data_IF_276636128380
#
_entry.id   IF_276636128380
#
_cell.length_a   1.000
_cell.length_b   1.000
_cell.length_c   1.000
_cell.angle_alpha   90.00
_cell.angle_beta   90.00
_cell.angle_gamma   90.00
#
_symmetry.space_group_name_H-M   'P 1'
#
loop_
_entity.id
_entity.type
_entity.pdbx_description
1 polymer ?
#
# COMPACT_ATOMS: atom_id res chain seq x y z
N UNK A 1 -5.23 -55.53 7.09
CA UNK A 1 -6.87 -54.97 7.88
C UNK A 1 -7.76 -53.56 6.53
N UNK A 2 -8.00 -53.92 5.71
CA UNK A 2 -8.27 -52.88 4.27
C UNK A 2 -9.95 -52.58 4.47
N UNK A 3 -10.73 -52.98 4.52
CA UNK A 3 -12.25 -53.79 4.38
C UNK A 3 -12.99 -52.27 4.58
N UNK A 4 -12.81 -51.47 5.32
CA UNK A 4 -13.78 -50.01 5.25
C UNK A 4 -13.96 -49.51 4.59
N UNK A 5 -12.72 -49.21 3.71
CA UNK A 5 -12.27 -48.38 2.35
C UNK A 5 -13.52 -48.62 1.12
N UNK A 6 -13.13 -49.84 0.86
CA UNK A 6 -13.58 -50.55 0.06
C UNK A 6 -15.46 -50.84 -0.20
N UNK A 7 -16.14 -50.87 1.39
CA UNK A 7 -17.24 -50.16 1.75
C UNK A 7 -18.10 -49.42 1.53
N UNK A 8 -17.23 -47.98 2.17
CA UNK A 8 -17.45 -46.49 1.82
C UNK A 8 -17.83 -46.42 -0.34
N UNK A 9 -16.95 -46.61 -0.51
CA UNK A 9 -16.90 -46.82 -2.15
C UNK A 9 -18.26 -47.27 -2.47
N UNK A 10 -18.12 -48.35 -2.50
CA UNK A 10 -19.84 -49.11 -2.67
C UNK A 10 -20.95 -48.26 -2.49
N UNK A 11 -21.21 -47.86 -0.90
CA UNK A 11 -22.14 -47.50 -0.81
C UNK A 11 -22.22 -45.86 -1.35
N UNK A 12 -21.17 -45.14 -1.40
CA UNK A 12 -20.92 -44.17 -2.15
C UNK A 12 -21.31 -44.07 -3.48
N UNK A 13 -20.85 -45.26 -4.34
CA UNK A 13 -21.31 -45.44 -5.82
C UNK A 13 -22.88 -45.56 -5.53
N UNK A 14 -23.39 -46.61 -5.47
CA UNK A 14 -24.45 -47.09 -4.97
C UNK A 14 -25.51 -45.50 -5.17
N UNK A 15 -25.51 -44.80 -4.06
CA UNK A 15 -26.13 -43.32 -3.75
C UNK A 15 -25.94 -42.47 -5.02
N UNK A 16 -25.05 -42.51 -5.59
CA UNK A 16 -24.46 -41.60 -6.78
C UNK A 16 -25.30 -42.28 -8.02
N UNK A 17 -25.64 -44.16 -8.22
CA UNK A 17 -26.33 -44.26 -9.14
C UNK A 17 -27.60 -44.08 -8.75
N UNK A 18 -28.05 -44.17 -7.81
CA UNK A 18 -29.71 -44.49 -6.89
C UNK A 18 -30.03 -42.97 -7.11
N UNK A 19 -29.27 -41.64 -6.71
CA UNK A 19 -29.84 -40.53 -7.14
C UNK A 19 -30.37 -40.24 -8.36
N UNK A 20 -29.49 -41.14 -9.37
CA UNK A 20 -29.35 -40.46 -10.92
C UNK A 20 -28.91 -39.34 -11.29
N UNK A 21 -28.60 -39.49 -12.64
CA UNK A 21 -28.42 -38.08 -13.08
C UNK A 21 -29.41 -37.27 -13.10
N UNK A 22 -29.73 -36.73 -12.26
CA UNK A 22 -30.60 -35.44 -12.12
C UNK A 22 -30.23 -34.02 -12.98
N UNK A 23 -30.28 -34.14 -14.13
CA UNK A 23 -29.64 -32.84 -14.68
C UNK A 23 -30.38 -31.52 -13.78
N UNK A 24 -28.78 -30.89 -13.39
CA UNK A 24 -29.56 -29.55 -12.68
C UNK A 24 -30.54 -28.55 -13.51
N UNK A 25 -30.98 -27.87 -13.34
CA UNK A 25 -32.07 -27.24 -14.10
C UNK A 25 -30.98 -26.43 -14.69
N UNK A 26 -31.81 -26.10 -16.11
CA UNK A 26 -30.83 -25.09 -17.27
C UNK A 26 -30.09 -23.95 -17.23
N UNK A 27 -30.99 -23.43 -15.70
CA UNK A 27 -30.67 -22.05 -15.52
C UNK A 27 -30.01 -22.45 -14.22
N UNK A 28 -29.34 -24.04 -13.50
CA UNK A 28 -28.26 -23.58 -12.18
C UNK A 28 -27.27 -23.18 -12.47
N UNK A 29 -26.48 -23.16 -13.47
CA UNK A 29 -24.96 -22.50 -13.95
C UNK A 29 -25.30 -20.90 -14.06
N UNK A 30 -26.67 -20.21 -14.50
CA UNK A 30 -26.69 -18.89 -13.95
C UNK A 30 -26.87 -18.36 -12.71
N UNK A 31 -27.80 -19.33 -12.29
CA UNK A 31 -28.29 -19.06 -10.70
C UNK A 31 -27.04 -18.97 -9.56
N UNK A 32 -26.02 -20.00 -9.75
CA UNK A 32 -25.13 -20.54 -9.37
C UNK A 32 -23.38 -18.96 -9.71
N UNK A 33 -23.47 -19.10 -11.02
CA UNK A 33 -22.89 -17.61 -10.99
C UNK A 33 -23.52 -16.39 -11.16
N UNK A 34 -24.36 -16.15 -10.86
CA UNK A 34 -25.30 -14.86 -10.56
C UNK A 34 -24.84 -14.86 -9.12
N UNK A 35 -24.95 -16.06 -7.73
CA UNK A 35 -25.03 -15.77 -6.89
C UNK A 35 -23.26 -15.52 -6.26
N UNK A 36 -22.74 -15.93 -7.02
CA UNK A 36 -21.14 -15.90 -6.84
C UNK A 36 -20.76 -13.96 -7.08
N UNK A 37 -21.21 -13.62 -8.63
CA UNK A 37 -21.10 -12.33 -8.89
C UNK A 37 -22.07 -11.16 -7.97
N UNK A 38 -22.83 -11.46 -7.08
CA UNK A 38 -23.58 -10.62 -6.45
C UNK A 38 -22.25 -10.94 -4.78
N UNK A 39 -21.85 -11.87 -4.83
CA UNK A 39 -20.74 -11.90 -3.86
C UNK A 39 -19.41 -11.51 -3.53
N UNK A 40 -19.04 -11.92 -4.86
CA UNK A 40 -17.70 -11.20 -5.47
C UNK A 40 -18.05 -9.31 -5.83
N UNK A 41 -19.47 -8.49 -5.65
CA UNK A 41 -19.77 -7.61 -5.67
C UNK A 41 -19.46 -6.79 -4.62
N UNK A 42 -19.19 -7.24 -3.65
CA UNK A 42 -18.36 -6.98 -2.26
C UNK A 42 -16.89 -6.49 -2.75
N UNK A 43 -16.80 -5.68 -3.77
CA UNK A 43 -15.68 -5.14 -4.45
C UNK A 43 -14.60 -4.76 -3.39
N UNK A 44 -13.61 -4.94 -3.65
CA UNK A 44 -12.45 -4.82 -2.46
C UNK A 44 -12.29 -3.39 -2.82
N UNK A 45 -13.17 -2.33 -2.55
CA UNK A 45 -13.36 -1.02 -2.18
C UNK A 45 -12.44 -0.23 -1.97
N UNK A 46 -11.22 0.34 -2.95
CA UNK A 46 -9.96 0.95 -2.58
C UNK A 46 -10.20 2.25 -2.05
N UNK A 47 -9.88 1.71 -0.47
CA UNK A 47 -10.10 3.03 0.60
C UNK A 47 -8.19 3.57 0.33
N UNK A 48 -8.49 4.79 0.07
CA UNK A 48 -7.13 5.80 0.06
C UNK A 48 -6.73 5.73 1.82
N UNK A 49 -5.55 5.08 2.02
CA UNK A 49 -4.55 5.16 3.03
C UNK A 49 -4.98 6.02 4.04
N UNK A 50 -5.12 7.44 3.41
CA UNK A 50 -4.98 8.78 4.01
C UNK A 50 -6.81 9.43 3.56
N UNK A 51 -7.25 9.53 4.23
CA UNK A 51 -8.68 10.35 3.96
C UNK A 51 -8.40 11.71 3.23
N UNK A 52 -9.12 12.28 2.48
CA UNK A 52 -9.05 13.44 2.15
C UNK A 52 -8.58 14.77 3.37
N UNK A 53 -9.67 14.31 4.33
CA UNK A 53 -9.38 15.40 5.57
C UNK A 53 -8.26 14.90 5.97
N UNK A 54 -7.37 13.89 6.02
CA UNK A 54 -6.33 13.37 6.97
C UNK A 54 -4.77 14.25 5.89
N UNK A 55 -5.15 14.63 4.32
CA UNK A 55 -4.48 15.00 3.63
C UNK A 55 -4.53 16.60 4.26
N UNK A 56 -5.72 17.44 4.11
CA UNK A 56 -5.30 18.90 5.07
C UNK A 56 -4.70 19.02 6.61
N UNK A 57 -4.93 17.97 7.38
CA UNK A 57 -4.25 17.48 8.21
C UNK A 57 -3.11 17.74 8.38
N UNK A 58 -1.68 16.72 7.11
CA UNK A 58 -0.36 17.33 7.05
C UNK A 58 -0.61 18.34 6.49
N UNK A 59 -1.18 18.86 5.29
CA UNK A 59 -0.83 20.25 4.93
C UNK A 59 -0.57 20.82 5.93
N UNK A 60 -1.40 21.26 6.71
CA UNK A 60 -1.64 22.20 8.22
C UNK A 60 -0.31 22.16 8.82
N UNK A 61 -0.13 20.75 9.49
CA UNK A 61 0.93 20.61 10.11
C UNK A 61 2.40 21.21 9.36
N UNK A 62 2.75 20.53 8.17
CA UNK A 62 3.51 21.40 7.48
C UNK A 62 3.61 22.40 6.96
N UNK A 63 2.55 23.07 6.97
CA UNK A 63 2.22 24.69 7.08
C UNK A 63 2.67 25.65 8.01
N UNK A 64 2.69 24.81 9.04
CA UNK A 64 2.49 25.17 10.74
C UNK A 64 4.09 25.22 10.79
N UNK A 65 4.98 24.10 10.73
CA UNK A 65 5.92 24.09 10.95
C UNK A 65 6.71 24.96 10.03
N UNK A 66 6.62 25.24 8.52
CA UNK A 66 7.56 26.55 7.68
C UNK A 66 7.15 27.73 8.51
N UNK A 67 6.20 28.02 9.40
CA UNK A 67 5.95 28.90 9.54
C UNK A 67 6.50 29.68 10.88
N UNK A 68 6.60 28.22 11.39
CA UNK A 68 7.78 28.05 12.71
C UNK A 68 8.58 28.38 12.69
N UNK A 69 9.75 27.35 11.52
CA UNK A 69 11.00 28.34 11.07
C UNK A 69 11.09 29.34 10.79
N UNK A 70 10.05 30.03 9.87
CA UNK A 70 10.46 31.43 9.56
C UNK A 70 10.34 32.30 10.74
N UNK A 71 9.75 32.45 11.50
CA UNK A 71 9.45 33.02 12.78
C UNK A 71 10.67 33.00 14.04
N UNK A 72 10.81 31.51 14.26
CA UNK A 72 12.32 30.94 14.80
C UNK A 72 13.05 30.65 14.17
N UNK A 73 14.22 31.29 13.94
CA UNK A 73 15.16 30.81 12.93
C UNK A 73 16.25 30.24 14.34
N UNK A 74 16.21 28.68 14.42
CA UNK A 74 17.11 27.99 15.14
C UNK A 74 18.97 28.00 15.06
N UNK A 75 19.31 28.78 15.34
CA UNK A 75 20.71 29.04 15.03
C UNK A 75 21.62 27.89 15.04
N UNK A 76 22.92 27.56 14.27
CA UNK A 76 23.67 26.58 13.74
C UNK A 76 24.51 25.91 15.10
N UNK A 77 23.45 24.50 15.59
CA UNK A 77 24.59 23.48 16.47
C UNK A 77 26.01 22.77 15.66
N UNK A 78 26.99 23.29 15.91
CA UNK A 78 27.98 23.26 15.09
C UNK A 78 28.89 21.93 15.45
N UNK A 79 27.60 20.61 15.53
CA UNK A 79 27.89 19.48 16.24
C UNK A 79 28.08 18.48 14.48
N UNK A 80 28.55 18.80 13.15
CA UNK A 80 28.11 17.71 12.06
C UNK A 80 28.89 18.27 11.31
N UNK A 81 30.47 19.21 11.56
CA UNK A 81 30.86 19.47 10.33
C UNK A 81 31.82 18.90 9.23
N UNK A 82 32.16 17.35 10.19
CA UNK A 82 32.92 16.34 9.60
C UNK A 82 32.34 15.50 8.54
N UNK A 83 31.12 15.67 7.88
CA UNK A 83 30.79 14.92 7.00
C UNK A 83 31.06 15.24 5.46
N UNK A 84 32.36 14.92 5.34
CA UNK A 84 33.11 15.06 3.70
C UNK A 84 32.23 14.27 2.73
N UNK A 85 30.30 14.55 2.32
CA UNK A 85 30.00 14.58 1.37
C UNK A 85 30.81 14.86 0.15
N UNK A 86 31.72 13.90 -0.18
CA UNK A 86 32.15 13.81 -1.51
C UNK A 86 32.23 14.87 -2.39
N UNK A 87 32.72 15.71 -2.98
CA UNK A 87 32.54 16.87 -4.18
C UNK A 87 32.33 16.27 -5.42
N UNK A 88 30.49 16.51 -5.57
CA UNK A 88 29.65 16.47 -6.69
C UNK A 88 30.24 17.40 -7.75
N UNK A 89 31.11 17.76 -8.64
CA UNK A 89 31.88 18.86 -8.99
C UNK A 89 30.91 19.08 -10.53
N UNK A 90 30.57 20.51 -10.45
CA UNK A 90 30.06 21.21 -11.48
C UNK A 90 28.35 20.73 -11.95
N UNK A 91 27.60 21.18 -10.34
CA UNK A 91 26.33 21.98 -11.18
C UNK A 91 25.74 23.03 -10.75
N UNK A 92 25.98 24.16 -12.42
CA UNK A 92 25.62 24.98 -11.86
C UNK A 92 24.42 25.03 -10.89
N UNK A 93 24.60 25.89 -9.55
CA UNK A 93 22.90 25.88 -8.88
C UNK A 93 22.36 26.60 -9.08
N UNK A 94 21.40 26.57 -9.17
CA UNK A 94 20.35 27.87 -9.54
C UNK A 94 19.86 27.99 -7.98
N UNK A 95 20.03 27.40 -6.78
CA UNK A 95 20.08 27.90 -5.52
C UNK A 95 21.13 29.06 -5.06
N UNK A 96 22.14 29.20 -5.78
CA UNK A 96 23.52 29.97 -5.08
C UNK A 96 23.21 30.91 -4.75
N UNK A 97 21.79 31.46 -4.29
CA UNK A 97 21.39 32.79 -3.58
C UNK A 97 20.42 32.41 -2.30
N UNK A 98 20.26 30.89 -2.31
CA UNK A 98 19.28 30.50 -1.02
C UNK A 98 19.79 29.97 0.12
N UNK A 99 19.77 31.17 0.65
CA UNK A 99 20.75 30.67 2.21
C UNK A 99 19.70 29.46 2.84
N UNK A 100 19.73 28.22 2.19
CA UNK A 100 18.94 27.13 2.90
C UNK A 100 19.53 26.87 4.43
N UNK A 101 18.55 26.52 6.01
CA UNK A 101 19.14 26.51 6.63
C UNK A 101 19.12 24.36 6.68
N UNK A 102 20.07 24.43 7.24
CA UNK A 102 20.99 22.56 7.52
C UNK A 102 19.74 21.91 7.58
N UNK A 103 18.39 22.23 8.92
CA UNK A 103 17.30 21.83 9.31
C UNK A 103 16.54 21.49 7.94
N UNK A 104 16.08 22.18 7.03
CA UNK A 104 15.68 22.08 5.91
C UNK A 104 16.17 21.24 4.55
N UNK A 105 17.72 21.43 4.56
CA UNK A 105 18.01 20.43 3.96
C UNK A 105 17.35 19.05 4.13
N UNK A 106 17.80 19.18 5.53
CA UNK A 106 17.54 17.53 6.04
C UNK A 106 16.42 17.36 6.37
N UNK A 107 14.85 17.87 6.03
CA UNK A 107 13.82 17.61 5.73
C UNK A 107 13.38 17.42 4.37
N UNK A 108 13.88 18.54 3.61
CA UNK A 108 13.52 17.48 1.90
C UNK A 108 14.47 16.45 2.13
N UNK A 109 15.63 15.80 2.86
CA UNK A 109 15.94 14.70 2.51
C UNK A 109 15.41 13.89 2.31
N UNK A 110 14.45 13.61 3.95
CA UNK A 110 13.94 12.60 4.21
C UNK A 110 12.55 12.65 3.87
N UNK A 111 11.80 13.91 3.30
CA UNK A 111 10.88 13.98 2.53
C UNK A 111 11.08 12.89 0.93
N UNK A 112 12.33 13.21 0.63
CA UNK A 112 12.09 12.76 -0.83
C UNK A 112 12.68 10.80 -0.30
N UNK A 113 13.36 10.88 0.42
CA UNK A 113 13.41 9.08 1.14
C UNK A 113 12.10 8.49 1.52
N UNK A 114 11.44 8.95 2.10
CA UNK A 114 10.00 8.92 2.51
C UNK A 114 8.95 8.54 1.75
N UNK A 115 9.28 9.37 0.23
CA UNK A 115 8.44 9.17 -1.08
C UNK A 115 9.07 8.03 -1.66
N UNK A 116 10.33 7.66 -1.59
CA UNK A 116 11.23 6.61 -2.55
C UNK A 116 10.45 5.24 -1.98
N UNK A 117 9.97 5.31 -0.38
CA UNK A 117 9.46 4.11 0.56
C UNK A 117 8.32 3.48 -0.39
N UNK A 118 7.73 4.59 -1.21
CA UNK A 118 6.04 4.62 -1.72
C UNK A 118 6.19 3.62 -2.34
N UNK A 119 6.60 3.54 -3.94
CA UNK A 119 6.82 2.63 -4.46
C UNK A 119 7.07 0.90 -4.19
N UNK A 120 7.94 0.77 -3.19
CA UNK A 120 8.95 -0.19 -2.14
C UNK A 120 7.76 -1.04 -1.93
N UNK A 121 6.43 -0.44 -0.92
CA UNK A 121 5.34 -0.66 -0.49
C UNK A 121 4.40 -0.99 -1.62
N UNK A 122 3.50 -0.06 -2.56
CA UNK A 122 2.99 -0.62 -3.53
C UNK A 122 3.41 -1.70 -4.25
N UNK A 123 4.35 -2.35 -4.34
CA UNK A 123 5.32 -3.05 -5.13
C UNK A 123 4.70 -4.58 -4.30
N UNK A 124 4.99 -4.59 -2.59
CA UNK A 124 4.21 -5.64 -1.95
C UNK A 124 3.19 -5.63 -2.29
N UNK A 125 2.41 -4.88 -1.63
CA UNK A 125 0.89 -5.22 -1.91
C UNK A 125 0.24 -5.41 -3.04
N UNK A 126 0.59 -5.50 -4.23
CA UNK A 126 0.42 -5.24 -6.00
C UNK A 126 0.90 -6.89 -6.00
N UNK A 127 1.59 -7.68 -5.14
CA UNK A 127 1.47 -9.20 -5.68
C UNK A 127 0.76 -9.44 -4.39
#
# INVERSE_FOLDING_TARGET
MEKPSKNIEKITQDWVREAGLEQPSSAFIQNVMNAIEKKSATQKVYRPLISKQGWGMVAAVFVASVALLYLFPIGETSYFNDVKLAEVSNIKNPFAGLEVSKTMVYGIGFLVLFLVQIPFLKRQFAN
#
